data_IF_521380056671
#
_entry.id   IF_521380056671
#
_cell.length_a   1.000
_cell.length_b   1.000
_cell.length_c   1.000
_cell.angle_alpha   90.00
_cell.angle_beta   90.00
_cell.angle_gamma   90.00
#
_symmetry.space_group_name_H-M   'P 1'
#
loop_
_entity.id
_entity.type
_entity.pdbx_description
1 polymer ?
#
# COMPACT_ATOMS: atom_id res chain seq x y z
N UNK A 1 41.58 32.71 52.08
CA UNK A 1 42.86 32.88 50.66
C UNK A 1 41.84 32.15 49.43
N UNK A 2 42.22 32.41 48.37
CA UNK A 2 41.83 32.57 47.12
C UNK A 2 41.06 30.80 46.90
N UNK A 3 39.92 31.27 46.08
CA UNK A 3 39.03 30.96 44.55
C UNK A 3 40.11 30.96 43.33
N UNK A 4 40.06 30.06 42.16
CA UNK A 4 38.89 29.63 41.82
C UNK A 4 38.89 28.22 40.09
N UNK A 5 37.93 28.04 40.47
CA UNK A 5 37.28 27.47 38.78
C UNK A 5 37.87 26.26 38.50
N UNK A 6 37.33 25.73 37.73
CA UNK A 6 37.01 25.15 36.08
C UNK A 6 35.63 23.84 36.36
N UNK A 7 35.73 24.45 35.44
CA UNK A 7 33.96 23.93 34.70
C UNK A 7 34.26 22.65 33.34
N UNK A 8 33.33 21.89 33.39
CA UNK A 8 32.66 21.46 32.42
C UNK A 8 32.03 20.13 32.70
N UNK A 9 30.48 20.50 32.05
CA UNK A 9 29.49 19.62 31.01
C UNK A 9 29.66 18.70 30.39
N UNK A 10 28.26 18.40 30.53
CA UNK A 10 28.04 17.21 29.31
C UNK A 10 26.41 17.33 30.00
N UNK A 11 25.59 17.88 29.81
CA UNK A 11 23.69 17.43 29.10
C UNK A 11 23.10 15.89 29.75
N UNK A 12 22.52 15.95 30.73
CA UNK A 12 21.29 15.53 31.37
C UNK A 12 20.24 15.64 30.54
N UNK A 13 19.63 15.95 29.59
CA UNK A 13 18.38 15.82 28.94
C UNK A 13 17.59 15.07 28.92
N UNK A 14 16.64 15.46 29.63
CA UNK A 14 15.66 13.79 30.08
C UNK A 14 15.35 13.12 28.66
N UNK A 15 15.26 11.69 29.17
CA UNK A 15 14.98 10.06 28.43
C UNK A 15 13.54 10.77 27.58
N UNK A 16 13.97 11.39 26.64
CA UNK A 16 12.38 11.49 25.49
C UNK A 16 12.14 10.11 25.13
N UNK A 17 11.22 9.80 25.57
CA UNK A 17 10.42 8.72 24.84
C UNK A 17 10.08 8.20 23.69
N UNK A 18 11.00 7.87 22.85
CA UNK A 18 11.02 7.67 21.04
C UNK A 18 9.97 6.68 21.05
N UNK A 19 8.75 6.63 21.33
CA UNK A 19 7.90 5.68 20.81
C UNK A 19 6.82 6.84 19.95
N UNK A 20 6.07 6.27 18.79
CA UNK A 20 5.26 7.01 17.96
C UNK A 20 4.80 7.85 18.82
N UNK A 21 4.58 9.19 17.88
CA UNK A 21 3.79 10.53 18.75
C UNK A 21 2.36 9.64 18.26
N UNK A 22 1.73 9.30 19.01
CA UNK A 22 0.18 9.79 19.51
C UNK A 22 -0.01 7.90 17.98
N UNK A 23 -1.35 7.87 18.27
CA UNK A 23 -2.34 7.33 17.40
C UNK A 23 -1.67 7.82 15.91
N UNK A 24 -1.39 6.79 15.08
CA UNK A 24 -1.05 6.92 13.12
C UNK A 24 -2.60 7.54 12.90
N UNK A 25 -3.15 8.31 12.57
CA UNK A 25 -3.53 9.19 11.87
C UNK A 25 -3.27 8.56 10.54
N UNK A 26 -3.54 7.71 9.95
CA UNK A 26 -3.86 7.39 8.61
C UNK A 26 -4.80 7.92 7.76
N UNK A 27 -4.73 8.84 7.29
CA UNK A 27 -6.47 8.80 5.75
C UNK A 27 -6.24 8.64 5.13
N UNK A 28 -6.65 8.18 4.10
CA UNK A 28 -6.64 7.63 2.84
C UNK A 28 -7.09 9.23 2.18
N UNK A 29 -6.65 10.03 1.29
CA UNK A 29 -6.60 11.27 0.68
C UNK A 29 -8.06 10.47 -0.77
N UNK A 30 -8.87 10.98 -0.83
CA UNK A 30 -9.95 10.08 -2.23
C UNK A 30 -10.04 10.99 -3.28
N UNK A 31 -10.09 12.27 -2.91
CA UNK A 31 -9.81 13.56 -4.05
C UNK A 31 -8.65 13.40 -4.80
N UNK A 32 -7.44 13.12 -3.82
CA UNK A 32 -6.15 12.93 -4.36
C UNK A 32 -6.19 11.53 -5.55
N UNK A 33 -6.32 10.38 -4.78
CA UNK A 33 -6.58 8.76 -5.73
C UNK A 33 -7.98 8.98 -6.88
N UNK A 34 -8.78 9.70 -6.80
CA UNK A 34 -9.34 10.19 -7.96
C UNK A 34 -9.29 10.85 -9.10
N UNK A 35 -7.92 11.60 -9.41
CA UNK A 35 -7.44 12.11 -10.00
C UNK A 35 -6.16 11.30 -10.57
N UNK A 36 -5.69 10.33 -10.07
CA UNK A 36 -4.48 9.88 -10.72
C UNK A 36 -4.40 9.54 -12.24
N UNK A 37 -3.81 9.06 -12.74
CA UNK A 37 -3.63 8.59 -14.23
C UNK A 37 -3.83 6.44 -13.48
N UNK A 38 -4.72 5.94 -14.56
CA UNK A 38 -4.43 4.01 -14.25
C UNK A 38 -3.27 4.01 -14.40
N UNK A 39 -2.03 4.40 -14.77
CA UNK A 39 -0.70 4.04 -14.91
C UNK A 39 -0.41 4.30 -13.38
N UNK A 40 -1.19 5.32 -12.75
CA UNK A 40 -0.04 6.18 -11.28
C UNK A 40 -0.76 4.93 -10.32
N UNK A 41 -2.12 4.65 -10.26
CA UNK A 41 -3.05 3.82 -9.92
C UNK A 41 -2.45 2.45 -9.48
N UNK A 42 -2.09 1.64 -10.99
CA UNK A 42 -1.24 0.67 -11.00
C UNK A 42 -0.16 0.40 -10.19
N UNK A 43 0.61 1.64 -10.17
CA UNK A 43 2.12 1.81 -9.68
C UNK A 43 1.79 2.00 -8.21
N UNK A 44 1.13 2.54 -7.64
CA UNK A 44 0.32 3.00 -6.16
C UNK A 44 -0.06 1.79 -5.63
N UNK A 45 -0.90 0.87 -5.90
CA UNK A 45 -1.12 -0.27 -5.81
C UNK A 45 0.27 -1.47 -5.45
N UNK A 46 0.54 -1.84 -6.50
CA UNK A 46 2.13 -2.56 -6.41
C UNK A 46 2.89 -2.22 -5.42
N UNK A 47 3.31 -0.87 -4.99
CA UNK A 47 3.82 -0.72 -3.93
C UNK A 47 3.29 -0.81 -2.91
N UNK A 48 1.76 -0.64 -2.72
CA UNK A 48 1.43 -0.84 -1.40
C UNK A 48 1.26 -2.29 -1.31
N UNK A 49 1.30 -3.24 -1.69
CA UNK A 49 1.28 -3.99 -2.07
C UNK A 49 2.57 -4.78 -1.66
N UNK A 50 3.44 -4.38 -1.89
CA UNK A 50 4.91 -4.95 -1.58
C UNK A 50 5.29 -4.07 -0.33
N UNK A 51 4.42 -3.02 0.28
CA UNK A 51 5.36 -2.80 1.61
C UNK A 51 4.38 -3.57 2.25
N UNK A 52 2.79 -4.23 1.82
CA UNK A 52 2.14 -4.93 2.80
C UNK A 52 3.07 -6.03 3.27
N UNK A 53 3.57 -6.98 2.22
CA UNK A 53 4.35 -8.11 2.08
C UNK A 53 5.22 -8.09 3.27
N UNK A 54 6.42 -6.66 2.95
CA UNK A 54 7.36 -6.49 3.97
C UNK A 54 7.19 -6.41 5.28
N UNK A 55 5.64 -5.72 5.42
CA UNK A 55 5.17 -5.10 6.90
C UNK A 55 4.51 -6.85 7.33
N UNK A 56 4.24 -7.49 6.62
CA UNK A 56 3.81 -9.09 7.62
C UNK A 56 5.11 -9.82 7.41
N UNK A 57 5.75 -9.80 6.91
CA UNK A 57 6.76 -10.84 6.62
C UNK A 57 7.97 -9.98 8.03
N UNK A 58 8.11 -8.68 8.31
CA UNK A 58 8.48 -8.46 9.58
C UNK A 58 7.75 -8.72 10.87
N UNK A 59 6.28 -8.53 10.92
CA UNK A 59 5.41 -9.20 12.04
C UNK A 59 5.58 -10.37 12.20
N UNK A 60 5.90 -11.20 11.86
CA UNK A 60 6.40 -12.89 11.70
C UNK A 60 7.69 -12.82 12.51
N UNK A 61 8.83 -11.60 12.38
CA UNK A 61 9.74 -11.82 13.45
C UNK A 61 9.84 -12.35 15.23
N UNK A 62 9.90 -12.54 15.51
CA UNK A 62 10.06 -12.72 17.28
C UNK A 62 10.19 -12.08 17.96
N UNK A 63 11.12 -11.18 17.42
CA UNK A 63 11.37 -9.30 18.52
C UNK A 63 10.02 -8.70 18.06
N UNK A 64 8.82 -9.11 17.28
CA UNK A 64 7.58 -8.58 17.83
C UNK A 64 6.46 -9.54 18.02
N UNK A 65 7.20 -9.90 18.64
CA UNK A 65 5.66 -11.37 19.64
C UNK A 65 6.08 -11.30 20.79
N UNK A 66 5.28 -11.58 21.72
CA UNK A 66 5.95 -11.75 22.98
C UNK A 66 5.76 -12.94 23.39
N UNK A 67 6.59 -13.38 24.10
CA UNK A 67 7.51 -15.21 24.49
C UNK A 67 6.04 -15.61 25.21
N UNK A 68 5.45 -15.30 26.16
CA UNK A 68 4.36 -15.70 26.65
C UNK A 68 2.74 -16.07 26.36
N UNK A 69 2.44 -14.89 25.81
CA UNK A 69 0.86 -14.75 25.45
C UNK A 69 0.83 -14.91 23.55
N UNK A 70 1.97 -15.24 22.84
CA UNK A 70 1.30 -15.71 21.35
C UNK A 70 0.88 -14.06 20.83
N UNK A 71 0.73 -13.20 21.44
CA UNK A 71 0.41 -12.06 21.28
C UNK A 71 1.51 -11.12 20.42
N UNK A 72 1.07 -9.91 19.77
CA UNK A 72 1.98 -8.81 19.41
C UNK A 72 2.67 -7.94 20.48
N UNK A 73 3.60 -7.56 20.58
CA UNK A 73 4.02 -6.63 21.37
C UNK A 73 3.99 -5.05 21.18
N UNK A 74 4.14 -4.07 21.71
CA UNK A 74 4.04 -2.81 21.04
C UNK A 74 3.97 -2.55 19.59
N UNK A 75 5.76 -2.97 18.97
CA UNK A 75 5.95 -2.94 17.75
C UNK A 75 5.45 -3.38 17.14
N UNK A 76 4.99 -5.19 17.32
CA UNK A 76 4.10 -5.79 16.61
C UNK A 76 2.44 -5.17 15.88
N UNK A 77 2.40 -4.68 16.90
CA UNK A 77 0.86 -3.91 17.15
C UNK A 77 0.65 -2.97 16.30
N UNK A 78 1.47 -2.19 16.69
CA UNK A 78 2.10 -0.58 15.30
C UNK A 78 2.35 -1.49 14.02
N UNK A 79 3.22 -2.57 13.91
CA UNK A 79 3.07 -3.11 12.35
C UNK A 79 1.76 -3.68 11.83
N UNK A 80 1.13 -3.86 12.90
CA UNK A 80 -0.66 -4.67 12.09
C UNK A 80 -1.45 -3.64 12.05
N UNK A 81 -1.12 -2.26 12.04
CA UNK A 81 -1.96 -0.94 12.31
C UNK A 81 -1.52 -0.66 10.89
N UNK A 82 -0.28 -0.79 10.79
CA UNK A 82 0.28 -0.47 9.25
C UNK A 82 -0.29 -1.65 8.28
N UNK A 83 -0.10 -2.55 8.27
CA UNK A 83 -0.31 -3.32 7.15
C UNK A 83 -2.15 -3.48 7.30
N UNK A 84 -2.79 -3.13 8.01
CA UNK A 84 -4.47 -3.04 8.28
C UNK A 84 -4.55 -1.34 7.51
N UNK A 85 -3.81 -0.25 7.56
CA UNK A 85 -3.68 0.96 6.65
C UNK A 85 -3.39 0.66 5.33
N UNK A 86 -2.65 -0.12 5.03
CA UNK A 86 -1.55 -0.31 3.41
C UNK A 86 -3.08 -1.68 3.02
N UNK A 87 -3.39 -2.38 3.48
CA UNK A 87 -4.57 -2.86 2.95
C UNK A 87 -5.78 -2.25 2.40
N UNK A 88 -6.44 -1.49 3.62
CA UNK A 88 -7.36 -0.77 3.61
C UNK A 88 -7.19 0.70 2.09
N UNK A 89 -5.65 0.98 1.95
CA UNK A 89 -5.50 2.20 0.89
C UNK A 89 -5.46 0.89 -0.33
N UNK A 90 -5.02 -0.19 -0.43
CA UNK A 90 -4.93 -0.88 -1.57
C UNK A 90 -6.46 -1.01 -2.41
N UNK A 91 -7.21 -1.63 -1.39
CA UNK A 91 -8.81 -1.41 -1.32
C UNK A 91 -9.13 -0.09 -2.18
N UNK A 92 -8.59 0.72 -1.58
CA UNK A 92 -9.54 2.58 -2.12
C UNK A 92 -8.91 2.68 -3.30
N UNK A 93 -7.76 1.88 -4.03
CA UNK A 93 -7.09 2.39 -5.14
C UNK A 93 -8.37 1.32 -6.06
N UNK A 94 -8.38 0.08 -5.63
CA UNK A 94 -9.16 -1.04 -6.84
C UNK A 94 -10.36 -0.34 -6.70
N UNK A 95 -10.88 0.35 -6.01
CA UNK A 95 -12.58 1.06 -6.06
C UNK A 95 -12.45 1.94 -6.75
N UNK A 96 -11.69 2.73 -6.68
CA UNK A 96 -11.09 4.07 -8.23
C UNK A 96 -11.40 3.54 -9.72
N UNK A 97 -10.48 2.44 -9.84
CA UNK A 97 -10.18 1.67 -11.02
C UNK A 97 -11.44 1.05 -11.56
N UNK A 98 -11.93 -0.17 -10.74
CA UNK A 98 -13.17 -0.55 -10.56
C UNK A 98 -14.63 0.28 -11.32
N UNK A 99 -14.39 1.84 -10.86
CA UNK A 99 -15.17 2.77 -10.83
C UNK A 99 -14.94 3.68 -12.13
N UNK A 100 -13.39 3.29 -12.78
CA UNK A 100 -12.90 4.24 -13.81
C UNK A 100 -13.40 3.50 -15.25
N UNK A 101 -13.99 4.35 -15.97
CA UNK A 101 -14.38 3.58 -17.81
C UNK A 101 -13.28 4.01 -18.24
N UNK A 102 -12.02 4.00 -18.31
CA UNK A 102 -11.72 4.40 -19.46
C UNK A 102 -11.72 4.17 -20.75
N UNK A 103 -11.01 4.58 -22.05
CA UNK A 103 -11.34 4.52 -23.34
C UNK A 103 -9.70 4.34 -23.98
N UNK A 104 -8.80 5.23 -24.13
CA UNK A 104 -7.67 4.86 -24.26
C UNK A 104 -7.13 3.30 -23.99
N UNK A 105 -6.50 2.75 -24.80
CA UNK A 105 -6.04 1.39 -25.08
C UNK A 105 -5.14 1.05 -23.58
N UNK A 106 -4.19 2.13 -23.30
CA UNK A 106 -3.12 2.35 -22.78
C UNK A 106 -3.44 2.42 -21.18
N UNK A 107 -4.72 3.11 -21.07
CA UNK A 107 -5.33 3.12 -19.31
C UNK A 107 -6.20 2.02 -19.41
N UNK A 108 -6.87 1.07 -20.36
CA UNK A 108 -7.52 0.29 -19.68
C UNK A 108 -6.69 -0.98 -19.67
N UNK A 109 -5.70 -1.17 -19.82
CA UNK A 109 -4.37 -2.39 -19.80
C UNK A 109 -4.04 -1.79 -18.16
N UNK A 110 -3.66 -0.63 -18.06
CA UNK A 110 -2.97 -0.23 -16.61
C UNK A 110 -4.51 -0.70 -15.85
N UNK A 111 -5.53 -0.49 -16.12
CA UNK A 111 -6.98 -0.77 -15.52
C UNK A 111 -6.92 -2.56 -15.05
N UNK A 112 -6.69 -2.74 -16.08
CA UNK A 112 -6.71 -4.47 -15.98
C UNK A 112 -5.94 -4.86 -14.80
N UNK A 113 -4.71 -4.98 -15.43
CA UNK A 113 -3.51 -5.36 -14.28
C UNK A 113 -3.93 -4.86 -13.00
N UNK A 114 -4.43 -3.82 -12.55
CA UNK A 114 -4.69 -3.26 -10.93
C UNK A 114 -5.50 -4.30 -10.68
N UNK A 115 -6.66 -4.48 -11.29
CA UNK A 115 -8.09 -5.31 -10.95
C UNK A 115 -7.46 -6.94 -11.10
N UNK A 116 -6.57 -7.21 -11.67
CA UNK A 116 -6.31 -8.50 -11.74
C UNK A 116 -5.36 -9.03 -10.57
N UNK A 117 -4.47 -7.91 -10.56
CA UNK A 117 -3.33 -7.85 -9.92
C UNK A 117 -3.92 -8.42 -8.25
N UNK A 118 -5.02 -7.75 -7.99
CA UNK A 118 -5.79 -7.57 -6.38
C UNK A 118 -6.84 -8.81 -6.60
N UNK A 119 -7.00 -9.36 -7.52
CA UNK A 119 -7.85 -10.86 -7.68
C UNK A 119 -6.96 -11.89 -7.40
N UNK A 120 -6.09 -11.70 -7.94
CA UNK A 120 -4.75 -12.89 -7.89
C UNK A 120 -3.81 -12.92 -6.50
N UNK A 121 -4.09 -11.63 -5.74
CA UNK A 121 -3.81 -11.97 -4.46
C UNK A 121 -4.92 -12.48 -3.54
N UNK A 122 -6.40 -12.77 -3.76
CA UNK A 122 -7.32 -13.35 -3.17
C UNK A 122 -8.11 -14.20 -3.61
N UNK A 123 -7.52 -14.60 -4.45
CA UNK A 123 -8.07 -15.90 -4.94
C UNK A 123 -7.61 -17.28 -4.93
N UNK A 124 -7.83 -18.02 -4.68
CA UNK A 124 -7.30 -19.77 -4.66
C UNK A 124 -7.24 -20.47 -5.95
N UNK A 125 -9.10 -20.15 -6.48
CA UNK A 125 -9.26 -20.67 -7.80
C UNK A 125 -8.38 -20.05 -9.41
N UNK A 126 -7.70 -20.89 -9.67
CA UNK A 126 -7.18 -20.58 -10.95
C UNK A 126 -8.39 -20.30 -12.38
N UNK A 127 -9.20 -21.18 -12.03
CA UNK A 127 -10.41 -21.50 -13.24
C UNK A 127 -10.73 -19.62 -13.42
N UNK A 128 -11.27 -19.35 -11.96
CA UNK A 128 -12.57 -18.13 -11.91
C UNK A 128 -11.12 -17.12 -12.38
N UNK A 129 -9.77 -17.04 -12.15
CA UNK A 129 -8.53 -16.37 -12.58
C UNK A 129 -8.61 -15.91 -14.28
N UNK A 130 -8.63 -17.10 -14.71
CA UNK A 130 -8.43 -17.77 -16.27
C UNK A 130 -9.44 -16.39 -16.84
N UNK A 131 -10.36 -16.60 -16.64
CA UNK A 131 -11.86 -16.01 -16.84
C UNK A 131 -11.72 -14.03 -17.22
N UNK A 132 -11.61 -14.01 -15.64
CA UNK A 132 -11.64 -12.29 -15.53
C UNK A 132 -10.33 -11.72 -16.59
N UNK A 133 -8.89 -12.54 -17.10
CA UNK A 133 -8.13 -11.98 -17.21
C UNK A 133 -8.37 -12.29 -18.73
N UNK A 134 -8.95 -13.17 -19.64
CA UNK A 134 -9.33 -13.48 -20.49
C UNK A 134 -10.50 -12.30 -21.79
N UNK A 135 -11.24 -11.83 -20.33
CA UNK A 135 -12.05 -10.51 -20.39
C UNK A 135 -11.45 -9.49 -20.64
N UNK A 136 -10.76 -9.18 -20.00
CA UNK A 136 -9.53 -8.03 -19.68
C UNK A 136 -8.98 -8.02 -20.91
N UNK A 137 -7.95 -8.63 -21.56
CA UNK A 137 -7.65 -9.10 -22.29
C UNK A 137 -8.45 -8.59 -23.98
N UNK A 138 -9.61 -8.88 -23.80
CA UNK A 138 -10.94 -8.64 -25.19
C UNK A 138 -10.73 -7.08 -24.51
N UNK A 139 -11.24 -6.37 -23.72
CA UNK A 139 -11.59 -5.09 -23.40
C UNK A 139 -10.34 -4.18 -23.99
N UNK A 140 -9.07 -4.29 -23.72
CA UNK A 140 -8.06 -3.84 -24.56
C UNK A 140 -7.86 -3.99 -25.93
N UNK A 141 -7.73 -5.31 -26.62
CA UNK A 141 -7.45 -5.39 -28.14
C UNK A 141 -8.70 -4.42 -28.45
N UNK A 142 -10.31 -4.39 -28.18
CA UNK A 142 -11.40 -3.45 -28.34
C UNK A 142 -11.05 -2.39 -28.11
N UNK A 143 -9.95 -1.66 -27.00
CA UNK A 143 -9.22 -0.41 -27.29
C UNK A 143 -8.65 0.06 -28.14
N UNK A 144 -7.71 -0.94 -28.36
CA UNK A 144 -6.72 -1.52 -29.47
C UNK A 144 -7.02 -0.76 -30.60
N UNK A 145 -8.16 -1.79 -31.28
CA UNK A 145 -8.54 -1.63 -32.43
C UNK A 145 -9.47 -0.26 -32.69
N UNK A 146 -10.35 -0.08 -31.20
CA UNK A 146 -11.39 1.70 -31.69
C UNK A 146 -9.97 2.94 -31.83
N UNK A 147 -8.93 2.82 -31.01
CA UNK A 147 -7.97 3.46 -31.54
C UNK A 147 -7.41 3.75 -32.97
N UNK A 148 -7.31 2.65 -33.43
CA UNK A 148 -6.70 2.68 -34.85
C UNK A 148 -7.50 3.21 -35.47
N UNK A 149 -8.69 3.08 -35.51
CA UNK A 149 -9.65 2.89 -36.29
C UNK A 149 -10.57 4.51 -36.13
N UNK A 150 -10.04 4.94 -34.94
CA UNK A 150 -10.60 6.18 -35.20
C UNK A 150 -10.47 7.80 -35.54
N UNK A 151 -9.36 7.53 -36.63
CA UNK A 151 -8.75 8.67 -37.32
C UNK A 151 -8.84 8.42 -38.91
N UNK A 152 -9.87 8.02 -39.36
CA UNK A 152 -10.55 7.77 -40.50
C UNK A 152 -11.68 9.06 -40.66
#
# INVERSE_FOLDING_TARGET
MTKPTAAANATGLPESHIGPYGPMSCSIDMPALRKMRMAELKNLRSALRTLSEVAIGLCCQPRFSDEEDSDLNDAGRTLDYITEFLSAYEQAVVNVAEAAKPVASDDVEDRAWTLLGFQADLTDELSSFAVWAAQAVRDEVEAKFREQHAVS
#
